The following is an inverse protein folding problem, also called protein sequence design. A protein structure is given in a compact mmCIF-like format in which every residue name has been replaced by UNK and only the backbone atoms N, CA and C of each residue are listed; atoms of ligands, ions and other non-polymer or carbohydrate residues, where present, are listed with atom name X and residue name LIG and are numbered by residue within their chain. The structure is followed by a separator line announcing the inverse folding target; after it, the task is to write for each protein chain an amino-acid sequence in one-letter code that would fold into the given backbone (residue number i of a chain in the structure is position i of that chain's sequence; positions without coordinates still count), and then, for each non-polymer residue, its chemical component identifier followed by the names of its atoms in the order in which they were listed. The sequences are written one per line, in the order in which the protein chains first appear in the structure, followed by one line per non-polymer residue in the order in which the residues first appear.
data_IF_883530691409
#
_entry.id   IF_883530691409
#
_cell.length_a   1.000
_cell.length_b   1.000
_cell.length_c   1.000
_cell.angle_alpha   90.00
_cell.angle_beta   90.00
_cell.angle_gamma   90.00
#
_symmetry.space_group_name_H-M   'P 1'
#
loop_
_entity.id
_entity.type
_entity.pdbx_description
1 polymer ?
#
# COMPACT_ATOMS: atom_id res chain seq x y z
N UNK A 1 -13.47 23.06 -4.67
CA UNK A 1 -12.82 24.25 -4.85
C UNK A 1 -13.59 24.63 -3.57
N UNK A 2 -13.00 24.59 -2.47
CA UNK A 2 -13.41 25.24 -0.82
C UNK A 2 -12.27 26.38 -0.59
N UNK A 3 -12.63 27.97 -0.65
CA UNK A 3 -12.08 28.76 -0.13
C UNK A 3 -12.11 28.80 1.22
N UNK A 4 -11.43 28.93 1.98
CA UNK A 4 -11.36 29.38 3.44
C UNK A 4 -10.47 30.82 3.52
N UNK A 5 -11.27 31.64 3.92
CA UNK A 5 -11.45 33.22 3.65
C UNK A 5 -11.05 33.36 5.54
N UNK A 6 -9.92 33.57 6.14
CA UNK A 6 -9.36 34.48 6.80
C UNK A 6 -9.03 35.81 7.38
N UNK A 7 -9.47 36.37 6.49
CA UNK A 7 -9.58 38.19 6.91
C UNK A 7 -9.77 38.55 5.30
N UNK A 8 -10.34 39.75 5.04
CA UNK A 8 -10.93 40.43 3.77
C UNK A 8 -9.92 40.86 2.74
N UNK A 9 -8.32 40.84 3.28
CA UNK A 9 -7.41 41.07 2.18
C UNK A 9 -6.20 40.84 1.80
N UNK A 10 -6.56 39.41 2.05
CA UNK A 10 -5.46 38.40 1.17
C UNK A 10 -6.35 36.68 1.03
N UNK A 11 -7.08 36.91 -0.23
CA UNK A 11 -6.83 35.30 -0.15
C UNK A 11 -6.03 34.99 -1.15
N UNK A 12 -5.37 33.91 0.14
CA UNK A 12 -4.19 32.85 -0.78
C UNK A 12 -4.63 32.11 -1.41
N UNK A 13 -5.16 31.65 -2.40
CA UNK A 13 -5.20 30.03 -3.16
C UNK A 13 -4.14 29.57 -2.59
N UNK A 14 -4.25 28.65 -1.54
CA UNK A 14 -3.87 27.41 -1.41
C UNK A 14 -3.79 26.33 -2.55
N UNK A 15 -2.90 26.69 -3.21
CA UNK A 15 -2.71 25.23 -4.55
C UNK A 15 -2.62 24.17 -3.64
N UNK A 16 -3.29 23.26 -3.73
CA UNK A 16 -3.58 22.13 -3.31
C UNK A 16 -2.48 21.45 -4.41
N UNK A 17 -2.12 20.86 -3.58
CA UNK A 17 -0.87 19.85 -4.43
C UNK A 17 -1.35 18.68 -4.99
N UNK A 18 -1.71 18.92 -6.60
CA UNK A 18 -2.73 18.05 -6.75
C UNK A 18 -1.66 16.73 -7.42
N UNK A 19 -0.54 15.91 -6.87
CA UNK A 19 0.20 14.99 -7.26
C UNK A 19 -0.21 14.10 -6.09
N UNK A 20 -0.16 12.49 -6.56
CA UNK A 20 0.12 11.47 -5.81
C UNK A 20 1.53 11.41 -5.10
N UNK A 21 1.31 10.05 -3.99
CA UNK A 21 2.27 10.14 -3.41
C UNK A 21 2.65 8.83 -3.88
N UNK A 22 4.04 8.43 -4.60
CA UNK A 22 3.91 7.00 -4.65
C UNK A 22 4.95 6.37 -3.76
N UNK A 23 4.57 5.53 -3.28
CA UNK A 23 5.28 4.46 -1.94
C UNK A 23 6.07 2.98 -2.33
N UNK A 24 7.11 3.06 -2.33
CA UNK A 24 7.47 1.51 -2.47
C UNK A 24 8.41 1.54 -1.52
N UNK A 25 8.37 -0.29 -1.07
CA UNK A 25 9.77 -0.37 0.20
C UNK A 25 11.09 -0.37 -0.36
N UNK A 26 11.35 -0.81 -1.75
CA UNK A 26 12.89 -1.19 -2.48
C UNK A 26 12.76 -0.22 -3.37
N UNK A 27 13.69 0.77 -3.88
CA UNK A 27 13.55 1.46 -5.28
C UNK A 27 13.77 0.70 -6.70
N UNK A 28 14.05 -0.44 -6.42
CA UNK A 28 13.88 -1.81 -7.63
C UNK A 28 12.37 -1.80 -8.19
N UNK A 29 11.51 -2.22 -7.15
CA UNK A 29 10.08 -2.25 -7.68
C UNK A 29 9.47 -1.15 -8.68
N UNK A 30 9.91 -0.25 -8.49
CA UNK A 30 9.51 1.02 -9.82
C UNK A 30 10.97 1.64 -10.12
N UNK A 31 10.37 1.88 -11.69
CA UNK A 31 11.41 2.77 -12.11
C UNK A 31 10.91 4.22 -13.37
N UNK A 32 11.32 5.55 -13.35
CA UNK A 32 10.67 6.29 -13.95
C UNK A 32 9.91 7.28 -13.27
N UNK A 33 9.57 7.44 -11.65
CA UNK A 33 8.84 7.91 -11.03
C UNK A 33 9.61 9.19 -10.41
N UNK A 34 9.38 10.52 -10.39
CA UNK A 34 10.04 11.48 -10.05
C UNK A 34 10.45 11.33 -8.80
N UNK A 35 11.52 11.66 -7.89
CA UNK A 35 11.97 11.24 -7.31
C UNK A 35 11.44 12.29 -5.87
N UNK A 36 10.34 13.66 -6.44
CA UNK A 36 9.78 14.37 -5.52
C UNK A 36 8.40 13.84 -4.89
N UNK A 37 7.89 12.95 -5.95
CA UNK A 37 6.79 12.21 -5.54
C UNK A 37 6.66 10.57 -5.03
N UNK A 38 8.90 10.40 -4.70
CA UNK A 38 8.53 8.90 -4.38
C UNK A 38 8.92 8.88 -2.74
N UNK A 39 8.52 8.07 -2.60
CA UNK A 39 8.54 8.03 -0.97
C UNK A 39 9.55 6.20 -0.75
N UNK A 40 10.91 5.93 -0.65
CA UNK A 40 11.14 4.88 -0.07
C UNK A 40 10.78 4.82 1.35
N UNK A 41 10.39 3.28 1.76
CA UNK A 41 10.15 2.92 2.98
C UNK A 41 11.38 2.28 3.72
N UNK A 42 11.63 1.41 2.90
CA UNK A 42 11.89 0.27 3.08
C UNK A 42 10.96 -1.22 3.63
N UNK A 43 11.64 -2.26 3.36
CA UNK A 43 10.50 -3.37 4.07
C UNK A 43 10.33 -3.47 5.75
N UNK A 44 8.76 -3.98 5.80
CA UNK A 44 7.99 -4.05 7.13
C UNK A 44 7.21 -2.88 7.34
N UNK A 45 6.74 -3.52 8.28
CA UNK A 45 5.55 -2.38 9.02
C UNK A 45 5.82 -1.44 9.47
N UNK A 46 6.93 -1.15 10.27
CA UNK A 46 7.41 -0.56 11.33
C UNK A 46 8.23 0.74 10.21
N UNK A 47 8.87 0.70 9.22
CA UNK A 47 10.29 1.21 8.47
C UNK A 47 8.95 1.98 7.27
N UNK A 48 8.14 1.63 7.18
CA UNK A 48 6.59 2.17 6.56
C UNK A 48 6.05 3.02 7.26
N UNK A 49 5.59 2.78 8.67
CA UNK A 49 4.72 3.73 9.46
C UNK A 49 5.91 4.55 9.35
N UNK A 50 7.11 4.89 10.10
CA UNK A 50 7.72 5.86 10.76
C UNK A 50 8.24 6.85 8.82
N UNK A 51 8.73 6.18 7.90
CA UNK A 51 8.87 7.39 6.76
C UNK A 51 7.46 7.83 6.67
N UNK A 52 6.08 7.09 6.25
CA UNK A 52 4.86 7.51 5.86
C UNK A 52 4.47 8.92 7.28
N UNK A 53 4.36 8.53 8.37
CA UNK A 53 4.00 9.41 9.39
C UNK A 53 4.91 10.54 9.52
N UNK A 54 6.06 10.95 9.03
CA UNK A 54 6.90 11.65 8.98
C UNK A 54 6.88 12.54 7.80
N UNK A 55 7.33 12.06 6.57
CA UNK A 55 6.13 12.40 5.57
C UNK A 55 4.98 13.38 5.65
N UNK A 56 4.47 12.62 5.63
CA UNK A 56 2.65 13.22 5.79
C UNK A 56 2.31 14.53 6.61
N UNK A 57 3.21 13.87 8.18
CA UNK A 57 3.36 15.52 9.14
C UNK A 57 3.56 16.01 9.15
N UNK A 58 5.03 16.23 8.20
CA UNK A 58 5.74 17.29 7.01
C UNK A 58 4.95 18.00 6.11
N UNK A 59 3.98 17.01 5.49
CA UNK A 59 2.88 17.81 4.56
C UNK A 59 2.09 18.58 5.22
N UNK A 60 1.41 18.06 5.89
CA UNK A 60 -0.06 18.27 6.60
C UNK A 60 0.67 19.44 7.12
N UNK A 61 1.67 19.82 7.85
CA UNK A 61 2.40 21.29 8.74
C UNK A 61 2.40 22.40 7.76
N UNK A 62 3.02 22.23 5.90
CA UNK A 62 2.80 22.90 5.25
C UNK A 62 1.96 23.10 4.44
N UNK A 63 0.38 22.60 4.42
CA UNK A 63 -0.52 22.35 3.52
C UNK A 63 -0.60 21.91 2.09
N UNK A 64 0.27 20.58 2.01
CA UNK A 64 0.77 20.48 0.70
C UNK A 64 0.15 18.71 0.87
N UNK A 65 -0.61 18.38 1.59
CA UNK A 65 -0.75 16.96 1.65
C UNK A 65 -0.52 16.47 0.01
N UNK A 66 -0.15 15.08 -0.33
CA UNK A 66 -0.47 14.47 -1.53
C UNK A 66 -2.12 14.37 -1.69
N UNK A 67 -2.14 14.51 -3.07
CA UNK A 67 -3.81 13.97 -3.72
C UNK A 67 -4.31 12.35 -3.42
N UNK A 68 -3.14 11.69 -3.09
CA UNK A 68 -3.93 10.06 -3.13
C UNK A 68 -2.13 9.55 -2.98
N UNK A 69 -2.02 8.76 -2.06
CA UNK A 69 -1.61 7.46 -1.74
C UNK A 69 -1.32 6.42 -2.27
N UNK A 70 -0.23 6.33 -3.03
CA UNK A 70 0.16 5.19 -4.22
C UNK A 70 1.03 3.93 -3.91
N UNK A 71 0.66 2.81 -3.02
CA UNK A 71 1.89 2.19 -3.05
C UNK A 71 1.70 1.22 -3.90
N UNK A 72 2.96 1.27 -4.53
CA UNK A 72 3.42 0.21 -5.77
C UNK A 72 4.41 -0.35 -5.49
N UNK A 73 4.55 -2.11 -5.60
CA UNK A 73 5.30 -2.97 -5.36
C UNK A 73 4.63 -4.12 -5.43
N UNK A 74 5.84 -5.41 -4.82
CA UNK A 74 5.06 -6.93 -4.99
C UNK A 74 4.56 -7.66 -3.93
N UNK A 75 4.05 -8.79 -4.27
CA UNK A 75 3.48 -9.45 -3.67
C UNK A 75 3.23 -10.90 -3.54
N UNK A 76 3.65 -11.75 -2.60
CA UNK A 76 3.16 -13.26 -3.26
C UNK A 76 1.58 -13.70 -3.25
N UNK A 77 1.56 -14.66 -3.69
CA UNK A 77 0.70 -15.30 -4.36
C UNK A 77 0.32 -16.46 -2.59
N UNK A 78 -0.71 -16.34 -1.82
CA UNK A 78 -1.21 -16.95 -1.53
C UNK A 78 -2.42 -17.98 -2.14
N UNK A 79 -2.40 -18.14 -3.30
CA UNK A 79 -3.35 -18.81 -3.96
C UNK A 79 -3.15 -19.38 -5.20
N UNK A 80 -3.29 -20.39 -5.77
CA UNK A 80 -2.46 -20.73 -7.47
C UNK A 80 -3.09 -20.17 -8.26
N UNK A 81 -2.01 -19.86 -9.35
CA UNK A 81 -2.60 -19.67 -10.64
C UNK A 81 -2.48 -17.79 -10.92
N UNK A 82 -2.25 -17.51 -9.77
CA UNK A 82 -2.49 -15.37 -9.47
C UNK A 82 -1.05 -15.39 -10.32
N UNK A 83 -1.08 -14.12 -10.73
CA UNK A 83 -0.11 -13.80 -11.81
C UNK A 83 -0.59 -12.07 -12.54
N UNK A 84 0.72 -11.01 -12.55
CA UNK A 84 0.13 -9.75 -13.24
C UNK A 84 -0.03 -9.01 -11.47
N UNK A 85 -0.57 -7.92 -12.32
CA UNK A 85 -0.73 -6.79 -11.47
C UNK A 85 -2.29 -6.68 -10.80
N UNK A 86 -2.90 -6.58 -9.50
CA UNK A 86 -3.90 -6.24 -9.20
C UNK A 86 -3.68 -5.16 -8.12
N UNK A 87 -5.28 -4.45 -8.32
CA UNK A 87 -5.65 -3.17 -7.64
C UNK A 87 -6.20 -4.04 -6.15
N UNK A 88 -5.71 -3.41 -4.86
CA UNK A 88 -6.32 -3.97 -3.92
C UNK A 88 -7.70 -3.73 -3.06
N UNK A 89 -8.28 -4.59 -3.58
CA UNK A 89 -10.05 -4.23 -2.49
C UNK A 89 -10.14 -4.18 -1.29
N UNK A 90 -9.49 -4.90 -0.86
CA UNK A 90 -9.40 -5.18 0.37
C UNK A 90 -8.09 -5.66 1.20
N UNK A 91 -7.33 -4.63 2.66
CA UNK A 91 -6.51 -5.07 2.74
C UNK A 91 -6.22 -5.49 4.41
N UNK A 92 -5.68 -6.51 5.15
CA UNK A 92 -6.01 -6.92 6.48
C UNK A 92 -4.30 -7.14 7.11
N UNK A 93 -4.35 -6.97 8.56
CA UNK A 93 -2.91 -7.14 9.35
C UNK A 93 -3.33 -8.71 9.68
N UNK A 94 -2.49 -9.30 9.13
CA UNK A 94 -2.71 -11.26 9.02
C UNK A 94 -1.96 -11.59 10.87
N UNK A 95 -1.03 -10.87 10.85
CA UNK A 95 -0.12 -10.87 12.47
C UNK A 95 -0.41 -10.36 13.36
N UNK A 96 -1.57 -10.13 13.81
CA UNK A 96 -2.55 -9.11 15.02
C UNK A 96 -3.51 -10.13 15.33
N UNK A 97 -3.39 -10.66 16.59
CA UNK A 97 -4.90 -10.95 17.24
C UNK A 97 -5.95 -10.20 17.56
N UNK A 98 -6.60 -9.78 16.27
CA UNK A 98 -7.79 -8.83 16.56
C UNK A 98 -8.73 -8.99 17.37
N UNK A 99 -9.49 -10.34 17.35
CA UNK A 99 -10.53 -10.70 18.13
C UNK A 99 -9.92 -11.84 19.36
N UNK A 100 -8.58 -12.07 20.04
CA UNK A 100 -8.26 -11.95 20.98
C UNK A 100 -7.85 -10.89 21.86
N UNK A 101 -7.34 -9.67 21.23
CA UNK A 101 -7.47 -8.24 21.36
C UNK A 101 -8.49 -7.47 22.32
N UNK A 102 -9.35 -7.63 21.22
CA UNK A 102 -10.65 -6.96 21.29
C UNK A 102 -11.26 -8.09 22.92
N UNK A 103 -11.30 -9.53 22.55
CA UNK A 103 -11.63 -9.84 23.98
C UNK A 103 -10.91 -9.63 25.28
N UNK A 104 -9.97 -9.13 25.36
CA UNK A 104 -9.46 -8.68 26.46
C UNK A 104 -9.66 -7.15 26.76
N UNK A 105 -9.16 -6.68 25.84
CA UNK A 105 -9.16 -4.87 26.19
C UNK A 105 -11.33 -4.27 26.21
N UNK A 106 -11.81 -5.00 25.70
CA UNK A 106 -13.25 -4.78 25.29
C UNK A 106 -13.61 -3.71 24.17
N UNK A 107 -12.65 -3.52 23.50
CA UNK A 107 -12.41 -2.70 22.13
C UNK A 107 -12.41 -3.14 21.11
N UNK A 108 -13.30 -2.96 19.94
CA UNK A 108 -13.32 -4.12 18.48
C UNK A 108 -11.82 -3.20 17.96
N UNK A 109 -11.50 -3.90 17.27
CA UNK A 109 -10.32 -3.55 16.63
C UNK A 109 -10.63 -3.86 14.88
N UNK A 110 -10.76 -2.75 13.92
CA UNK A 110 -10.74 -3.34 12.61
C UNK A 110 -10.16 -4.90 12.00
N UNK A 111 -10.59 -5.97 11.17
CA UNK A 111 -10.41 -6.81 10.51
C UNK A 111 -9.68 -6.37 9.29
N UNK A 112 -9.69 -5.24 8.61
CA UNK A 112 -9.29 -5.15 7.71
C UNK A 112 -10.13 -3.39 6.99
N UNK A 113 -9.22 -2.93 5.95
CA UNK A 113 -9.30 -1.74 5.45
C UNK A 113 -10.17 -1.93 3.58
N UNK A 114 -11.40 -1.57 3.43
CA UNK A 114 -11.95 -1.74 2.19
C UNK A 114 -11.30 -0.55 1.65
N UNK A 115 -11.12 -0.75 0.17
CA UNK A 115 -10.55 0.50 -0.50
C UNK A 115 -11.30 0.28 -1.72
N UNK A 116 -11.24 1.51 -2.19
CA UNK A 116 -11.80 1.87 -3.44
C UNK A 116 -10.97 1.56 -4.59
N UNK A 117 -11.60 0.52 -5.69
CA UNK A 117 -11.03 0.16 -7.29
C UNK A 117 -11.32 0.84 -8.11
N UNK A 118 -10.66 1.21 -9.18
CA UNK A 118 -10.86 1.91 -10.34
C UNK A 118 -11.92 1.02 -11.34
N UNK A 119 -12.07 -0.63 -11.18
CA UNK A 119 -12.38 -1.26 -12.48
C UNK A 119 -11.79 -1.60 -13.30
N UNK A 120 -10.87 -1.10 -13.37
CA UNK A 120 -9.65 -1.52 -14.62
C UNK A 120 -9.07 -2.70 -14.63
N UNK A 121 -8.49 -2.82 -13.05
CA UNK A 121 -7.20 -4.37 -13.13
C UNK A 121 -8.61 -5.06 -12.42
N UNK A 122 -7.60 -6.26 -12.40
CA UNK A 122 -8.21 -7.34 -11.86
C UNK A 122 -7.92 -7.12 -10.10
N UNK A 123 -8.76 -7.22 -8.98
CA UNK A 123 -8.97 -6.95 -7.89
C UNK A 123 -8.40 -8.66 -7.12
N UNK A 124 -8.05 -8.07 -5.83
CA UNK A 124 -7.50 -9.25 -5.11
C UNK A 124 -7.43 -8.68 -3.52
N UNK A 125 -7.63 -9.77 -2.66
CA UNK A 125 -7.65 -9.45 -1.14
C UNK A 125 -6.28 -9.40 -0.97
N UNK A 126 -5.63 -8.67 0.26
CA UNK A 126 -4.00 -8.40 0.40
C UNK A 126 -3.91 -8.89 1.99
N UNK A 127 -3.14 -9.63 2.52
CA UNK A 127 -2.50 -9.66 3.78
C UNK A 127 -0.85 -9.35 4.20
N UNK A 128 -1.45 -8.33 4.97
CA UNK A 128 0.30 -7.23 5.35
C UNK A 128 0.79 -7.64 6.18
N UNK A 129 1.97 -8.10 6.92
CA UNK A 129 2.74 -8.24 8.17
C UNK A 129 3.97 -8.41 8.24
N UNK A 130 4.85 -8.37 9.06
CA UNK A 130 6.14 -8.45 9.43
C UNK A 130 7.15 -9.63 9.24
N UNK A 131 6.10 -10.65 8.76
CA UNK A 131 6.82 -11.88 8.68
C UNK A 131 6.78 -12.19 6.96
N UNK A 132 8.15 -12.35 6.81
CA UNK A 132 8.24 -12.95 5.14
C UNK A 132 7.15 -14.15 4.94
N UNK A 133 6.25 -14.58 3.90
CA UNK A 133 5.40 -15.67 4.22
C UNK A 133 6.40 -16.37 3.13
N UNK A 134 7.46 -18.01 3.38
CA UNK A 134 8.23 -18.76 2.29
C UNK A 134 7.68 -20.11 2.95
N UNK A 135 6.91 -20.85 3.68
CA UNK A 135 6.18 -21.74 3.95
C UNK A 135 4.91 -22.39 3.42
N UNK A 136 4.47 -23.31 3.21
CA UNK A 136 3.01 -23.94 3.13
C UNK A 136 2.36 -23.78 4.47
N UNK A 137 2.03 -23.94 5.34
CA UNK A 137 1.51 -23.75 6.31
C UNK A 137 0.80 -22.40 6.50
N UNK A 138 1.91 -21.35 6.55
CA UNK A 138 1.95 -20.47 6.67
C UNK A 138 0.83 -19.28 5.74
N UNK A 139 1.32 -20.42 4.55
CA UNK A 139 0.13 -19.26 3.48
C UNK A 139 -0.86 -20.30 3.15
N UNK A 140 -1.17 -21.47 3.54
CA UNK A 140 -2.84 -22.17 3.82
C UNK A 140 -3.65 -21.66 4.83
N UNK A 141 -2.71 -20.83 6.04
CA UNK A 141 -3.26 -20.32 7.06
C UNK A 141 -3.84 -18.91 6.69
N UNK A 142 -3.01 -18.21 6.45
CA UNK A 142 -3.39 -16.96 5.08
C UNK A 142 -4.24 -16.87 3.99
N UNK A 143 -4.21 -17.88 3.73
CA UNK A 143 -5.08 -17.68 2.27
C UNK A 143 -6.71 -17.72 2.56
N UNK A 144 -7.08 -18.64 3.46
CA UNK A 144 -8.17 -18.40 4.07
C UNK A 144 -8.77 -17.06 4.46
N UNK A 145 -8.24 -15.55 4.48
CA UNK A 145 -8.51 -14.14 4.44
C UNK A 145 -7.90 -13.44 3.12
N UNK A 146 -6.92 -13.97 2.11
CA UNK A 146 -6.71 -13.27 1.48
C UNK A 146 -5.78 -13.76 0.25
N UNK A 147 -5.74 -13.38 -1.18
CA UNK A 147 -5.17 -13.92 -1.67
C UNK A 147 -3.79 -13.66 -2.26
N UNK A 148 -3.14 -12.65 -1.43
CA UNK A 148 -2.04 -12.17 -2.20
C UNK A 148 -1.23 -11.66 -0.46
N UNK A 149 -0.10 -11.63 -0.38
CA UNK A 149 0.76 -11.13 0.95
C UNK A 149 1.86 -10.07 0.63
N UNK A 150 1.58 -9.60 1.41
CA UNK A 150 3.26 -8.61 1.51
C UNK A 150 3.46 -7.61 3.30
N UNK A 151 4.21 -6.57 3.01
CA UNK A 151 4.91 -6.27 4.26
C UNK A 151 4.71 -5.01 4.61
N UNK A 152 3.60 -4.23 3.70
CA UNK A 152 3.20 -2.53 3.77
C UNK A 152 1.65 -2.34 3.39
N UNK A 153 1.36 -3.10 3.03
CA UNK A 153 -0.02 -2.42 2.29
C UNK A 153 -0.90 -1.74 3.32
N UNK A 154 -1.03 -2.61 4.57
CA UNK A 154 -2.05 -1.94 5.23
C UNK A 154 -1.88 -0.82 6.03
N UNK A 155 -0.49 -0.64 6.31
CA UNK A 155 0.34 0.87 6.86
C UNK A 155 -0.53 2.10 5.83
N UNK A 156 -0.12 1.62 4.82
CA UNK A 156 -0.24 2.55 3.55
C UNK A 156 -2.03 2.47 3.88
N UNK A 157 -2.32 1.74 3.95
CA UNK A 157 -3.89 2.14 3.89
C UNK A 157 -4.71 2.76 5.68
N UNK A 158 -3.81 2.57 6.36
CA UNK A 158 -4.53 3.17 7.41
C UNK A 158 -3.50 4.71 7.49
N UNK A 159 -2.81 5.00 6.82
CA UNK A 159 -1.79 5.95 6.88
C UNK A 159 -3.43 6.65 6.41
N UNK A 160 -3.61 6.71 5.22
CA UNK A 160 -4.47 7.12 4.32
C UNK A 160 -5.85 7.87 5.21
N UNK A 161 -6.62 6.67 5.91
CA UNK A 161 -7.24 6.57 6.71
C UNK A 161 -7.40 7.94 7.74
N UNK A 162 -6.09 7.79 8.42
CA UNK A 162 -5.92 8.75 9.60
C UNK A 162 -5.73 10.26 8.62
N UNK A 163 -4.95 10.37 7.81
CA UNK A 163 -5.04 11.54 7.06
C UNK A 163 -5.86 12.66 5.85
N UNK A 164 -6.76 11.19 5.68
CA UNK A 164 -7.73 11.52 4.70
C UNK A 164 -7.79 11.77 3.18
N UNK A 165 -6.52 10.77 3.31
CA UNK A 165 -6.02 10.53 1.88
C UNK A 165 -6.64 9.40 1.12
N UNK A 166 -6.78 9.64 -0.30
CA UNK A 166 -7.40 8.27 -0.84
C UNK A 166 -6.40 7.36 -1.17
N UNK A 167 -6.52 6.18 -1.25
CA UNK A 167 -5.46 5.30 -1.48
C UNK A 167 -5.16 4.39 -2.10
N UNK A 168 -4.78 3.78 -3.17
CA UNK A 168 -4.16 2.45 -4.07
C UNK A 168 -3.30 2.15 -3.77
N UNK A 169 -3.60 0.73 -3.84
CA UNK A 169 -2.89 -0.37 -3.67
C UNK A 169 -2.50 -1.11 -4.89
N UNK A 170 -1.46 -1.08 -5.70
CA UNK A 170 -0.69 -1.91 -6.72
C UNK A 170 0.02 -2.91 -6.49
N UNK A 171 -0.71 -4.20 -6.91
CA UNK A 171 0.25 -5.53 -6.37
C UNK A 171 1.01 -6.13 -7.79
N UNK A 172 2.07 -6.62 -7.92
CA UNK A 172 2.45 -7.37 -8.86
C UNK A 172 2.85 -8.80 -8.07
N UNK A 173 2.09 -9.94 -8.88
CA UNK A 173 2.87 -11.02 -7.71
C UNK A 173 4.10 -11.66 -8.14
N UNK A 174 4.90 -11.54 -7.91
CA UNK A 174 6.33 -12.47 -7.66
C UNK A 174 6.82 -13.26 -7.63
N UNK A 175 6.05 -14.22 -6.74
CA UNK A 175 6.22 -15.45 -6.38
C UNK A 175 5.22 -16.16 -5.37
N UNK A 176 4.89 -17.47 -5.12
CA UNK A 176 4.19 -18.00 -4.80
C UNK A 176 3.97 -18.25 -3.29
N UNK A 177 4.84 -17.44 -2.29
CA UNK A 177 4.49 -17.50 -1.19
C UNK A 177 4.80 -18.96 -0.30
N UNK A 178 5.88 -19.67 -0.81
CA UNK A 178 5.92 -20.99 -1.24
C UNK A 178 7.67 -21.15 -0.77
N UNK A 179 7.83 -22.09 -0.26
CA UNK A 179 9.71 -22.65 0.11
C UNK A 179 10.50 -22.33 -0.84
N UNK A 180 9.76 -21.88 -2.32
CA UNK A 180 10.48 -20.82 -3.14
C UNK A 180 10.71 -19.67 -3.08
N UNK A 181 9.92 -18.55 -2.75
CA UNK A 181 9.30 -17.53 -2.74
C UNK A 181 10.80 -16.24 -2.66
N UNK A 182 12.04 -16.77 -1.36
CA UNK A 182 12.89 -15.72 -1.25
C UNK A 182 14.24 -15.82 -2.34
N UNK A 183 14.11 -16.98 -3.24
CA UNK A 183 15.12 -16.95 -4.57
C UNK A 183 14.02 -16.47 -5.96
N UNK A 184 13.00 -16.61 -5.99
CA UNK A 184 12.37 -15.63 -6.80
C UNK A 184 12.11 -14.55 -6.70
N UNK A 185 11.75 -14.01 -5.61
CA UNK A 185 11.40 -12.19 -5.63
C UNK A 185 12.44 -11.11 -6.56
N UNK A 186 13.84 -11.47 -5.81
CA UNK A 186 14.61 -10.74 -6.69
C UNK A 186 14.88 -11.26 -8.25
N UNK A 187 14.73 -11.96 -8.87
CA UNK A 187 14.46 -11.88 -10.10
C UNK A 187 13.43 -11.76 -10.98
N UNK A 188 12.21 -11.80 -9.85
CA UNK A 188 10.89 -10.95 -10.74
C UNK A 188 11.16 -9.66 -10.82
N UNK A 189 11.95 -8.81 -9.87
CA UNK A 189 11.86 -7.15 -10.09
C UNK A 189 11.74 -6.73 -11.28
N UNK A 190 12.89 -6.76 -11.99
CA UNK A 190 12.74 -6.24 -13.14
C UNK A 190 11.14 -6.05 -14.48
N UNK A 191 10.49 -7.37 -14.32
CA UNK A 191 9.50 -7.62 -14.86
C UNK A 191 8.21 -7.21 -14.31
N UNK A 192 8.47 -7.26 -12.81
CA UNK A 192 7.65 -6.74 -12.04
C UNK A 192 7.25 -4.90 -11.84
N UNK A 193 8.48 -4.34 -12.20
CA UNK A 193 8.63 -2.74 -12.16
C UNK A 193 7.88 -2.91 -13.51
N UNK A 194 8.56 -3.31 -14.86
CA UNK A 194 7.62 -2.77 -16.11
C UNK A 194 6.08 -2.99 -16.12
N UNK A 195 5.36 -4.42 -15.19
CA UNK A 195 4.25 -4.00 -15.55
C UNK A 195 3.50 -3.72 -14.25
N UNK A 196 3.71 -2.83 -13.23
CA UNK A 196 3.46 -2.08 -12.67
C UNK A 196 3.78 -0.70 -13.10
N UNK A 197 4.37 -0.18 -13.76
CA UNK A 197 4.64 1.34 -14.82
C UNK A 197 3.66 1.35 -15.94
N UNK A 198 2.97 0.23 -16.47
CA UNK A 198 2.22 -0.24 -17.23
C UNK A 198 0.95 -0.30 -16.58
N UNK A 199 0.46 -0.78 -15.04
CA UNK A 199 -0.53 -0.60 -14.53
C UNK A 199 -0.96 0.90 -14.31
N UNK A 200 -0.07 1.74 -13.55
CA UNK A 200 -0.20 3.11 -13.40
C UNK A 200 -0.40 4.42 -14.45
N UNK A 201 0.24 3.81 -15.58
CA UNK A 201 -0.31 4.50 -17.03
C UNK A 201 -1.67 3.92 -17.04
N UNK A 202 -2.37 2.75 -17.01
CA UNK A 202 -3.64 2.45 -17.23
C UNK A 202 -4.55 3.04 -16.63
N UNK A 203 -4.43 3.75 -14.95
CA UNK A 203 -4.89 4.22 -14.33
C UNK A 203 -4.86 5.69 -14.28
N UNK A 204 -4.12 6.30 -15.40
CA UNK A 204 -3.73 7.55 -15.10
C UNK A 204 -3.54 8.27 -13.73
N UNK A 205 -2.49 7.05 -13.45
CA UNK A 205 -1.46 8.01 -11.88
C UNK A 205 -0.39 7.50 -12.28
#
# INVERSE_FOLDING_TARGET
MGAVCVDSSVCTIIETVNTPLYIVADPAEISGIERDSLLVTRVGTLNCAFALIDALTTARIHGNLPSRLVNVGTAGALVDGLSGVFEISHVLKHDFSNDAIAAITGHPYPNGIDLDVSGLLPTARLATGDSFIGDSASRERISRQASLVDMEGYVVALAGQRFGIPVTLLKDVSDNADDKAAGTWTDALPASSRRLMEALEALAL
#
